data_IF_994927851085
#
_entry.id   IF_994927851085
#
_cell.length_a   1.000
_cell.length_b   1.000
_cell.length_c   1.000
_cell.angle_alpha   90.00
_cell.angle_beta   90.00
_cell.angle_gamma   90.00
#
_symmetry.space_group_name_H-M   'P 1'
#
loop_
_entity.id
_entity.type
_entity.pdbx_description
1 polymer ?
#
# COMPACT_ATOMS: atom_id res chain seq x y z
N UNK A 1 -19.31 8.12 8.43
CA UNK A 1 -18.73 8.79 8.18
C UNK A 1 -18.99 9.97 7.60
N UNK A 2 -20.26 9.47 6.46
CA UNK A 2 -20.91 10.88 5.94
C UNK A 2 -21.40 11.81 6.82
N UNK A 3 -22.32 11.22 7.81
CA UNK A 3 -22.89 12.18 8.99
C UNK A 3 -22.20 13.08 9.50
N UNK A 4 -20.80 12.71 9.87
CA UNK A 4 -19.42 13.03 10.38
C UNK A 4 -18.82 14.56 9.16
N UNK A 5 -18.96 14.03 7.77
CA UNK A 5 -18.41 15.14 6.96
C UNK A 5 -19.49 16.30 6.88
N UNK A 6 -20.67 15.75 7.05
CA UNK A 6 -21.89 16.87 7.20
C UNK A 6 -21.69 17.55 8.01
N UNK A 7 -21.82 16.97 9.36
CA UNK A 7 -21.42 18.28 10.72
C UNK A 7 -19.78 18.81 10.62
N UNK A 8 -19.04 18.47 9.77
CA UNK A 8 -17.98 19.61 9.47
C UNK A 8 -18.29 20.30 8.27
N UNK A 9 -19.19 20.72 8.16
CA UNK A 9 -19.76 21.44 7.18
C UNK A 9 -19.33 21.25 5.33
N UNK A 10 -19.11 19.92 4.93
CA UNK A 10 -18.89 19.20 4.21
C UNK A 10 -20.47 18.83 2.92
N UNK A 11 -20.36 18.62 2.29
CA UNK A 11 -21.64 18.13 1.35
C UNK A 11 -20.60 16.71 1.08
N UNK A 12 -21.46 15.81 1.88
CA UNK A 12 -20.71 14.27 1.78
C UNK A 12 -21.67 13.48 0.71
N UNK A 13 -21.01 12.32 -0.13
CA UNK A 13 -21.53 11.58 -1.20
C UNK A 13 -20.52 10.31 -0.77
N UNK A 14 -21.21 8.91 -1.38
CA UNK A 14 -20.52 7.56 -1.56
C UNK A 14 -20.84 7.46 -2.42
N UNK A 15 -20.21 7.13 -3.55
CA UNK A 15 -19.72 6.82 -4.85
C UNK A 15 -19.82 5.26 -5.31
N UNK A 16 -19.91 4.94 -6.68
CA UNK A 16 -20.28 3.34 -7.02
C UNK A 16 -19.60 2.34 -6.97
N UNK A 17 -18.65 2.75 -5.92
CA UNK A 17 -17.38 1.54 -5.56
C UNK A 17 -17.44 1.71 -4.38
N UNK A 18 -18.08 2.78 -3.42
CA UNK A 18 -18.00 2.89 -1.72
C UNK A 18 -16.64 3.90 -1.48
N UNK A 19 -16.44 4.78 -2.25
CA UNK A 19 -15.76 5.86 -1.43
C UNK A 19 -16.61 6.57 -1.24
N UNK A 20 -16.17 7.54 0.08
CA UNK A 20 -16.83 8.78 0.93
C UNK A 20 -16.39 9.84 1.04
N UNK A 21 -16.53 10.43 0.19
CA UNK A 21 -16.30 12.20 -0.27
C UNK A 21 -17.05 13.10 0.59
N UNK A 22 -16.26 13.93 1.09
CA UNK A 22 -16.94 15.50 1.85
C UNK A 22 -16.31 16.49 0.92
N UNK A 23 -17.11 17.42 0.15
CA UNK A 23 -16.69 18.10 -0.84
C UNK A 23 -17.33 19.69 0.03
N UNK A 24 -16.06 20.79 0.29
CA UNK A 24 -16.02 22.14 0.82
C UNK A 24 -16.85 22.72 0.02
N UNK A 25 -17.62 23.85 0.49
CA UNK A 25 -18.04 24.94 -0.44
C UNK A 25 -17.20 25.98 -0.64
N UNK A 26 -16.57 26.20 -0.11
CA UNK A 26 -15.24 27.15 -0.26
C UNK A 26 -15.34 27.23 -1.88
N UNK A 27 -14.84 28.29 -2.24
CA UNK A 27 -14.43 28.19 -4.25
C UNK A 27 -12.95 28.03 -4.37
N UNK A 28 -12.62 27.82 -5.81
CA UNK A 28 -11.15 27.35 -6.04
C UNK A 28 -10.74 26.07 -5.71
N UNK A 29 -10.11 25.81 -6.10
CA UNK A 29 -8.78 24.48 -6.52
C UNK A 29 -8.94 23.95 -5.07
N UNK A 30 -9.51 22.38 -4.70
CA UNK A 30 -9.69 22.22 -3.28
C UNK A 30 -8.03 21.27 -3.26
N UNK A 31 -7.80 21.25 -2.38
CA UNK A 31 -7.05 20.01 -1.40
C UNK A 31 -7.90 18.71 -1.11
N UNK A 32 -7.22 17.78 -1.59
CA UNK A 32 -8.16 16.22 -1.16
C UNK A 32 -7.06 15.72 0.09
N UNK A 33 -7.94 15.34 0.86
CA UNK A 33 -7.05 14.93 1.95
C UNK A 33 -7.59 13.44 2.75
N UNK A 34 -6.98 12.72 2.68
CA UNK A 34 -7.63 10.96 3.25
C UNK A 34 -6.78 10.17 3.67
N UNK A 35 -7.17 9.05 3.48
CA UNK A 35 -6.36 7.66 3.48
C UNK A 35 -7.58 6.51 2.97
N UNK A 36 -7.90 5.08 3.10
CA UNK A 36 -8.86 4.14 3.39
C UNK A 36 -9.32 3.52 4.92
N UNK A 37 -10.57 3.61 5.12
CA UNK A 37 -11.09 2.70 6.16
C UNK A 37 -11.82 1.64 6.69
N UNK A 38 -11.25 0.73 5.42
CA UNK A 38 -11.14 -0.82 5.75
C UNK A 38 -9.63 -1.09 6.29
N UNK A 39 -9.88 -2.05 6.89
CA UNK A 39 -8.57 -2.68 8.01
C UNK A 39 -8.41 -4.22 7.09
N UNK A 40 -7.37 -4.79 7.50
CA UNK A 40 -7.09 -6.39 8.06
C UNK A 40 -7.73 -7.18 8.46
N UNK A 41 -7.90 -8.41 8.62
CA UNK A 41 -8.97 -9.28 9.41
C UNK A 41 -8.74 -8.95 11.28
N UNK A 42 -7.31 -8.79 11.23
CA UNK A 42 -6.56 -9.15 12.64
C UNK A 42 -6.28 -7.73 12.68
N UNK A 43 -6.74 -6.84 12.48
CA UNK A 43 -6.04 -5.84 13.39
C UNK A 43 -5.96 -4.69 12.41
N UNK A 44 -4.92 -3.19 12.29
CA UNK A 44 -5.08 -2.47 11.71
C UNK A 44 -6.56 -1.41 12.07
N UNK A 45 -6.15 -0.80 13.11
CA UNK A 45 -7.21 0.06 13.97
C UNK A 45 -6.75 1.35 13.29
N UNK A 46 -5.69 1.55 13.38
CA UNK A 46 -4.92 3.10 12.65
C UNK A 46 -4.66 3.25 11.41
N UNK A 47 -4.46 1.70 10.72
CA UNK A 47 -4.12 2.16 9.51
C UNK A 47 -4.75 1.94 8.15
N UNK A 48 -4.46 3.00 7.93
CA UNK A 48 -5.67 3.83 6.63
C UNK A 48 -6.67 4.83 7.65
N UNK A 49 -7.37 4.39 8.54
CA UNK A 49 -8.33 5.03 9.50
C UNK A 49 -8.14 6.41 9.85
N UNK A 50 -6.65 6.41 10.37
CA UNK A 50 -5.89 7.63 10.90
C UNK A 50 -5.80 8.60 10.22
N UNK A 51 -5.47 8.24 8.81
CA UNK A 51 -5.69 9.85 7.46
C UNK A 51 -7.12 10.07 7.25
N UNK A 52 -8.35 9.02 7.31
CA UNK A 52 -9.26 9.23 6.93
C UNK A 52 -9.87 10.69 8.01
N UNK A 53 -9.79 10.37 9.37
CA UNK A 53 -10.11 11.15 10.68
C UNK A 53 -8.64 12.56 10.63
N UNK A 54 -7.95 12.47 9.81
CA UNK A 54 -7.02 13.52 9.78
C UNK A 54 -7.64 14.56 8.97
N UNK A 55 -7.66 13.96 7.90
CA UNK A 55 -8.66 14.66 6.44
C UNK A 55 -10.17 15.37 7.25
N UNK A 56 -11.08 14.89 7.80
CA UNK A 56 -11.79 15.49 8.96
C UNK A 56 -11.69 16.32 9.95
N UNK A 57 -10.54 16.00 10.45
CA UNK A 57 -10.34 17.37 11.35
C UNK A 57 -9.26 18.38 10.72
N UNK A 58 -8.66 18.14 10.06
CA UNK A 58 -7.77 19.49 9.33
C UNK A 58 -8.78 20.08 8.79
N UNK A 59 -10.22 19.99 8.22
CA UNK A 59 -11.35 20.22 7.35
C UNK A 59 -11.96 21.37 8.95
N UNK A 60 -12.38 20.77 9.74
CA UNK A 60 -12.48 21.35 11.24
C UNK A 60 -11.60 22.22 11.48
N UNK A 61 -9.99 21.66 11.94
CA UNK A 61 -9.79 22.43 12.46
C UNK A 61 -9.15 24.30 11.51
N UNK A 62 -9.46 24.25 9.94
CA UNK A 62 -9.20 24.99 8.70
C UNK A 62 -10.64 26.26 9.08
N UNK A 63 -11.60 25.25 9.23
CA UNK A 63 -13.34 26.35 9.64
C UNK A 63 -13.03 27.00 10.65
N UNK A 64 -12.60 26.62 11.76
CA UNK A 64 -12.60 27.11 12.76
C UNK A 64 -11.59 28.71 13.09
N UNK A 65 -10.65 28.57 12.15
CA UNK A 65 -9.71 29.33 12.00
C UNK A 65 -9.83 30.67 10.95
N UNK A 66 -10.35 31.85 11.18
CA UNK A 66 -10.84 33.18 10.46
C UNK A 66 -9.94 33.60 9.47
N UNK A 67 -8.45 32.90 9.94
CA UNK A 67 -8.01 33.33 8.65
C UNK A 67 -7.52 32.04 7.43
N UNK A 68 -7.89 30.70 8.03
CA UNK A 68 -7.82 30.00 7.01
C UNK A 68 -9.32 29.41 6.68
N UNK A 69 -10.24 29.44 6.81
CA UNK A 69 -11.58 29.27 6.80
C UNK A 69 -12.47 29.34 5.41
N UNK A 70 -11.43 30.08 4.22
CA UNK A 70 -11.79 30.46 3.41
C UNK A 70 -11.16 29.01 2.10
N UNK A 71 -10.10 28.45 3.02
CA UNK A 71 -9.37 27.56 2.20
C UNK A 71 -10.40 26.36 2.17
N UNK A 72 -10.03 25.86 0.50
CA UNK A 72 -11.22 24.84 -0.50
C UNK A 72 -10.41 23.21 0.33
N UNK A 73 -10.76 22.15 1.43
CA UNK A 73 -10.22 20.93 1.77
C UNK A 73 -11.32 19.78 1.44
N UNK A 74 -11.47 19.14 0.70
CA UNK A 74 -11.83 18.13 0.25
C UNK A 74 -11.50 16.87 1.46
N UNK A 75 -12.64 16.35 1.53
CA UNK A 75 -11.55 14.98 2.42
C UNK A 75 -12.40 13.74 1.78
N UNK A 76 -11.86 12.65 1.99
CA UNK A 76 -11.94 11.21 1.45
C UNK A 76 -11.32 10.51 2.35
N UNK A 77 -12.30 9.16 2.06
CA UNK A 77 -12.62 7.77 2.18
C UNK A 77 -11.95 6.61 1.54
N UNK A 78 -11.01 6.05 0.65
CA UNK A 78 -10.89 5.22 -0.27
C UNK A 78 -11.54 4.03 0.14
N UNK A 79 -12.31 3.20 -0.68
CA UNK A 79 -12.76 1.86 -0.40
C UNK A 79 -11.77 0.99 -0.91
N UNK A 80 -11.37 -0.23 -0.21
CA UNK A 80 -10.89 -1.55 -0.39
C UNK A 80 -9.38 -1.20 -0.56
N UNK A 81 -8.32 -0.61 0.36
CA UNK A 81 -7.09 -0.74 -0.30
C UNK A 81 -6.49 -1.88 0.29
N UNK A 82 -6.83 -2.85 1.45
CA UNK A 82 -6.51 -3.42 1.71
C UNK A 82 -6.95 -4.74 1.51
N UNK A 83 -7.61 -5.14 0.09
CA UNK A 83 -7.34 -5.87 -0.99
C UNK A 83 -8.68 -7.19 -0.56
N UNK A 84 -9.46 -6.65 -0.34
CA UNK A 84 -11.09 -7.88 -0.07
C UNK A 84 -11.05 -7.71 -1.14
N UNK A 85 -11.26 -7.55 -2.71
CA UNK A 85 -11.68 -7.57 -3.80
C UNK A 85 -10.28 -7.40 -5.17
N UNK A 86 -9.74 -6.15 -4.47
CA UNK A 86 -8.99 -5.50 -5.63
C UNK A 86 -8.16 -4.50 -4.99
N UNK A 87 -6.68 -4.23 -4.54
CA UNK A 87 -5.76 -3.23 -3.78
C UNK A 87 -5.87 -1.91 -4.18
N UNK A 88 -6.63 -1.42 -3.52
CA UNK A 88 -6.72 -0.18 -3.71
C UNK A 88 -7.91 0.33 -4.54
N UNK A 89 -9.11 -0.12 -4.62
CA UNK A 89 -9.89 -0.57 -5.43
C UNK A 89 -10.34 1.18 -5.39
N UNK A 90 -10.79 2.23 -4.30
CA UNK A 90 -11.22 2.94 -4.57
C UNK A 90 -10.63 4.45 -5.09
N UNK A 91 -9.29 4.45 -4.92
CA UNK A 91 -8.34 4.93 -5.52
C UNK A 91 -8.27 4.97 -6.92
N UNK A 92 -7.96 3.87 -7.34
CA UNK A 92 -7.70 3.34 -8.63
C UNK A 92 -9.33 3.52 -9.38
N UNK A 93 -10.22 2.99 -8.76
CA UNK A 93 -11.63 3.64 -9.77
C UNK A 93 -11.62 5.00 -9.86
N UNK A 94 -10.84 5.72 -8.72
CA UNK A 94 -11.35 7.39 -9.02
C UNK A 94 -9.97 8.12 -10.24
N UNK A 95 -9.35 7.15 -10.03
CA UNK A 95 -7.47 7.71 -11.31
C UNK A 95 -8.11 6.64 -12.55
N UNK A 96 -9.09 6.10 -12.47
CA UNK A 96 -9.27 4.92 -14.09
C UNK A 96 -8.82 4.30 -14.20
N UNK A 97 -8.44 3.80 -13.12
CA UNK A 97 -7.09 2.46 -13.31
C UNK A 97 -7.98 1.06 -13.18
N UNK A 98 -8.98 1.23 -12.68
CA UNK A 98 -10.37 -0.02 -12.39
C UNK A 98 -11.79 0.05 -12.78
N UNK A 99 -11.65 -0.16 -14.32
CA UNK A 99 -12.78 0.26 -15.09
C UNK A 99 -14.31 -0.36 -14.36
N UNK A 100 -15.65 -0.15 -14.63
CA UNK A 100 -16.60 -1.34 -14.37
C UNK A 100 -16.29 -2.81 -15.12
N UNK A 101 -15.49 -2.86 -15.87
CA UNK A 101 -15.23 -4.31 -16.62
C UNK A 101 -14.31 -4.68 -16.06
N UNK A 102 -13.59 -4.52 -14.90
CA UNK A 102 -12.78 -5.37 -13.79
C UNK A 102 -13.37 -6.04 -12.75
N UNK A 103 -14.57 -5.39 -12.34
CA UNK A 103 -15.58 -5.89 -11.46
C UNK A 103 -15.88 -7.50 -11.92
N UNK A 104 -15.65 -7.73 -13.11
CA UNK A 104 -16.28 -8.89 -13.86
C UNK A 104 -15.40 -10.09 -13.20
N UNK A 105 -16.24 -11.09 -12.12
CA UNK A 105 -15.50 -12.53 -11.86
C UNK A 105 -14.67 -12.26 -10.63
N UNK A 106 -14.56 -11.24 -10.08
CA UNK A 106 -14.14 -10.21 -8.73
C UNK A 106 -14.72 -11.28 -7.81
N UNK A 107 -14.13 -11.98 -7.12
CA UNK A 107 -14.46 -12.68 -5.80
C UNK A 107 -13.46 -12.46 -4.55
N UNK A 108 -14.03 -12.29 -3.14
CA UNK A 108 -13.39 -12.23 -1.85
C UNK A 108 -12.80 -13.43 -1.81
N UNK A 109 -12.43 -13.84 -0.27
CA UNK A 109 -11.87 -15.13 -0.51
C UNK A 109 -13.10 -16.45 0.51
N UNK A 110 -14.19 -15.67 0.76
CA UNK A 110 -15.38 -16.30 0.96
C UNK A 110 -16.00 -16.77 -0.48
N UNK A 111 -15.74 -16.71 -1.45
CA UNK A 111 -16.44 -16.74 -2.54
C UNK A 111 -17.63 -15.61 -2.99
N UNK A 112 -17.35 -14.69 -2.06
CA UNK A 112 -18.71 -13.21 -2.79
C UNK A 112 -18.10 -12.26 -3.59
N UNK A 113 -19.13 -12.68 -4.55
CA UNK A 113 -18.98 -11.08 -5.79
C UNK A 113 -18.71 -10.28 -5.29
N UNK A 114 -17.84 -9.01 -6.31
CA UNK A 114 -17.97 -7.98 -5.70
C UNK A 114 -18.96 -7.32 -6.12
N UNK A 115 -19.79 -7.45 -7.46
CA UNK A 115 -21.12 -7.00 -7.77
C UNK A 115 -22.18 -7.06 -7.14
N UNK A 116 -22.15 -8.39 -5.94
CA UNK A 116 -22.71 -8.99 -5.04
C UNK A 116 -22.98 -7.83 -3.77
N UNK A 117 -21.54 -7.84 -3.36
CA UNK A 117 -21.86 -6.99 -2.46
C UNK A 117 -21.99 -5.50 -2.63
N UNK A 118 -21.61 -5.28 -3.32
CA UNK A 118 -22.28 -3.70 -3.99
C UNK A 118 -23.37 -3.44 -4.23
N UNK A 119 -24.47 -4.67 -4.40
CA UNK A 119 -25.75 -4.76 -4.91
C UNK A 119 -26.46 -4.59 -3.05
N UNK A 120 -26.19 -5.31 -2.21
CA UNK A 120 -25.84 -5.49 -0.98
C UNK A 120 -25.82 -4.13 -0.41
N UNK A 121 -24.86 -3.37 -0.68
CA UNK A 121 -24.63 -2.33 -0.35
C UNK A 121 -25.55 -0.93 -0.46
N UNK A 122 -26.47 -1.38 -1.91
CA UNK A 122 -27.07 -0.62 -2.20
C UNK A 122 -26.65 0.13 -2.96
N UNK A 123 -25.18 0.29 -3.58
CA UNK A 123 -24.36 1.51 -4.50
C UNK A 123 -24.38 0.71 -6.07
N UNK A 124 -25.26 -0.43 -6.37
CA UNK A 124 -25.17 -0.40 -7.75
C UNK A 124 -25.82 0.25 -8.56
N UNK A 125 -25.51 0.50 -9.90
CA UNK A 125 -25.85 2.02 -10.42
C UNK A 125 -25.17 3.64 -10.10
N UNK A 126 -24.67 3.58 -8.61
CA UNK A 126 -24.48 4.96 -8.23
C UNK A 126 -23.44 5.21 -9.21
N UNK A 127 -22.87 6.30 -9.81
CA UNK A 127 -22.16 7.01 -10.05
C UNK A 127 -20.88 6.71 -9.55
N UNK A 128 -19.44 6.36 -9.97
CA UNK A 128 -18.39 6.28 -9.37
C UNK A 128 -17.41 8.08 -9.50
N UNK A 129 -16.98 8.34 -8.68
CA UNK A 129 -16.02 9.40 -9.03
C UNK A 129 -14.68 8.89 -9.55
N UNK A 130 -14.22 10.10 -10.42
CA UNK A 130 -13.72 10.33 -11.01
C UNK A 130 -12.63 11.84 -10.91
N UNK A 131 -10.93 11.33 -10.81
CA UNK A 131 -10.49 12.16 -11.05
C UNK A 131 -10.74 13.69 -12.17
N UNK A 132 -10.63 13.22 -13.19
CA UNK A 132 -11.33 14.23 -14.48
C UNK A 132 -11.92 15.13 -13.92
N UNK A 133 -13.05 14.40 -13.19
CA UNK A 133 -14.45 15.54 -12.73
C UNK A 133 -14.09 16.31 -11.87
N UNK A 134 -12.59 16.77 -10.93
CA UNK A 134 -12.09 17.73 -9.64
C UNK A 134 -11.03 18.47 -10.53
N UNK A 135 -10.80 19.49 -10.64
CA UNK A 135 -9.55 20.29 -10.49
C UNK A 135 -9.27 20.35 -8.74
N UNK A 136 -8.10 19.15 -8.23
CA UNK A 136 -7.54 19.05 -7.47
C UNK A 136 -6.41 19.54 -7.64
N UNK A 137 -5.81 20.84 -6.39
CA UNK A 137 -4.29 20.69 -6.20
C UNK A 137 -3.71 19.26 -6.05
N UNK A 138 -4.32 18.58 -5.72
CA UNK A 138 -3.44 17.67 -5.31
C UNK A 138 -3.80 16.95 -3.84
N UNK A 139 -3.36 15.82 -3.30
CA UNK A 139 -4.11 14.94 -2.38
C UNK A 139 -2.47 14.47 -1.47
N UNK A 140 -3.19 15.15 -0.06
CA UNK A 140 -2.30 14.23 0.95
C UNK A 140 -2.90 13.12 2.07
N UNK A 141 -2.16 12.59 2.04
CA UNK A 141 -2.56 10.99 2.40
C UNK A 141 -1.75 11.39 4.18
N UNK A 142 -2.46 10.71 5.53
CA UNK A 142 -1.13 10.64 6.72
C UNK A 142 -1.84 8.89 6.98
N UNK A 143 -0.87 8.58 7.67
CA UNK A 143 -0.37 7.29 7.99
C UNK A 143 0.26 6.97 8.96
N UNK A 144 0.23 5.63 9.61
CA UNK A 144 1.27 5.21 10.45
C UNK A 144 2.51 4.71 9.71
N UNK A 145 3.74 4.87 10.12
CA UNK A 145 5.23 4.28 9.35
C UNK A 145 4.83 2.81 9.23
N UNK A 146 3.76 1.62 9.68
CA UNK A 146 3.71 0.25 9.66
C UNK A 146 5.33 -0.15 9.98
N UNK A 147 6.12 0.40 10.76
CA UNK A 147 7.32 -0.05 10.85
C UNK A 147 8.14 0.80 11.97
N UNK A 148 9.35 0.38 12.32
CA UNK A 148 10.14 0.62 13.79
C UNK A 148 10.76 1.72 13.46
N UNK A 149 11.16 2.16 12.46
CA UNK A 149 12.44 3.52 11.59
C UNK A 149 11.80 4.80 12.81
N UNK A 150 10.77 5.95 12.70
CA UNK A 150 10.73 6.30 12.98
C UNK A 150 10.67 6.05 15.26
N UNK A 151 10.41 5.40 15.19
CA UNK A 151 10.18 5.05 17.26
C UNK A 151 11.65 4.94 17.29
N UNK A 152 12.95 4.01 16.68
CA UNK A 152 14.08 3.84 16.55
C UNK A 152 14.95 4.65 16.44
N UNK A 153 14.71 5.45 15.89
CA UNK A 153 15.59 7.17 15.39
C UNK A 153 15.18 7.83 16.21
N UNK A 154 14.03 7.68 17.32
CA UNK A 154 13.22 8.55 18.46
C UNK A 154 12.97 10.28 17.63
N UNK A 155 12.11 9.75 16.29
CA UNK A 155 11.37 10.39 15.87
C UNK A 155 9.98 10.74 15.78
N UNK A 156 9.24 11.53 15.65
CA UNK A 156 7.83 11.80 15.86
C UNK A 156 7.14 11.76 14.46
N UNK A 157 7.75 12.39 13.38
CA UNK A 157 6.83 12.69 11.83
C UNK A 157 8.00 12.30 10.97
N UNK A 158 7.10 11.56 9.90
CA UNK A 158 7.89 10.88 8.52
C UNK A 158 7.29 12.32 7.73
N UNK A 159 8.50 12.54 7.12
CA UNK A 159 7.88 13.22 5.69
C UNK A 159 8.32 12.40 4.49
N UNK A 160 6.78 11.69 4.09
CA UNK A 160 7.30 10.34 2.90
C UNK A 160 7.94 11.25 1.65
N UNK A 161 9.30 10.40 1.08
CA UNK A 161 9.60 10.85 -0.15
C UNK A 161 9.17 10.05 -1.67
N UNK A 162 9.20 9.00 -1.15
CA UNK A 162 8.16 7.86 -2.02
C UNK A 162 7.74 6.89 -1.83
N UNK A 163 7.05 6.10 -2.20
CA UNK A 163 6.67 4.44 -2.04
C UNK A 163 7.76 3.74 -2.51
N UNK A 164 7.57 2.69 -2.18
CA UNK A 164 8.25 1.64 -2.91
C UNK A 164 7.69 1.15 -4.20
N UNK A 165 8.72 0.81 -4.91
CA UNK A 165 8.24 -0.21 -6.06
C UNK A 165 7.84 -1.58 -5.68
N UNK A 166 7.18 -2.29 -6.15
CA UNK A 166 6.77 -3.72 -6.04
C UNK A 166 7.38 -4.63 -7.22
N UNK A 167 7.65 -5.76 -7.19
CA UNK A 167 7.86 -6.76 -7.88
C UNK A 167 7.93 -8.27 -7.28
N UNK A 168 7.65 -9.63 -8.03
CA UNK A 168 6.97 -10.93 -7.63
C UNK A 168 7.08 -11.81 -8.82
N UNK A 169 7.48 -12.88 -8.61
CA UNK A 169 7.30 -14.24 -9.31
C UNK A 169 6.51 -15.07 -8.60
N UNK A 170 5.79 -15.88 -9.65
CA UNK A 170 5.77 -17.25 -9.03
C UNK A 170 6.88 -18.31 -9.65
N UNK A 171 7.29 -19.27 -8.93
CA UNK A 171 7.96 -20.46 -9.54
C UNK A 171 7.23 -21.63 -9.42
N UNK A 172 6.76 -22.43 -10.47
CA UNK A 172 6.28 -23.89 -10.44
C UNK A 172 7.32 -24.93 -10.58
N UNK A 173 7.62 -25.62 -9.67
CA UNK A 173 8.60 -26.90 -9.60
C UNK A 173 7.77 -28.20 -10.26
N UNK A 174 8.24 -28.82 -11.10
CA UNK A 174 7.61 -30.05 -11.84
C UNK A 174 8.54 -31.22 -11.28
N UNK A 175 8.54 -32.17 -10.84
CA UNK A 175 9.12 -33.44 -10.61
C UNK A 175 8.28 -34.94 -10.57
N UNK A 176 8.49 -35.92 -10.06
CA UNK A 176 8.02 -37.16 -10.46
C UNK A 176 7.74 -37.49 -9.09
N UNK A 177 6.44 -37.59 -8.68
CA UNK A 177 6.10 -38.20 -7.69
C UNK A 177 6.39 -39.65 -7.65
N UNK A 178 6.93 -40.06 -6.04
CA UNK A 178 7.11 -41.24 -6.29
C UNK A 178 7.32 -41.83 -4.47
N UNK A 179 7.22 -42.96 -4.13
CA UNK A 179 7.65 -43.61 -3.07
C UNK A 179 8.94 -43.03 -2.21
N UNK A 180 8.90 -42.31 -1.26
CA UNK A 180 9.91 -41.90 -0.23
C UNK A 180 10.96 -42.85 -0.15
N UNK A 181 10.67 -44.26 0.06
CA UNK A 181 11.41 -45.09 0.73
C UNK A 181 12.33 -46.19 -0.14
N UNK A 182 11.85 -46.02 -1.32
CA UNK A 182 12.16 -47.06 -2.44
C UNK A 182 12.99 -46.58 -3.15
N UNK A 183 12.58 -44.75 -3.61
CA UNK A 183 13.17 -44.13 -4.44
C UNK A 183 14.70 -43.92 -3.90
N UNK A 184 15.67 -44.17 -4.98
CA UNK A 184 16.81 -43.76 -4.41
C UNK A 184 17.24 -42.46 -4.84
N UNK A 185 18.36 -41.97 -4.14
CA UNK A 185 18.57 -40.31 -4.40
C UNK A 185 18.73 -39.75 -5.53
N UNK A 186 19.20 -40.85 -5.98
CA UNK A 186 20.42 -40.48 -7.48
C UNK A 186 19.35 -40.46 -8.76
N UNK A 187 18.06 -41.06 -8.08
CA UNK A 187 17.51 -40.54 -9.35
C UNK A 187 15.73 -39.69 -9.08
N UNK A 188 16.15 -39.19 -8.09
CA UNK A 188 14.74 -38.48 -7.57
C UNK A 188 14.75 -36.96 -8.62
N UNK A 189 13.55 -36.96 -9.05
CA UNK A 189 13.27 -35.70 -9.42
C UNK A 189 12.16 -34.71 -8.49
N UNK A 190 12.69 -34.44 -7.50
CA UNK A 190 12.50 -34.07 -6.32
C UNK A 190 11.75 -32.42 -6.16
N UNK A 191 10.38 -32.07 -6.66
CA UNK A 191 10.04 -30.66 -6.23
C UNK A 191 10.52 -30.03 -4.77
N UNK A 192 10.13 -30.24 -3.81
CA UNK A 192 10.41 -29.75 -2.87
C UNK A 192 12.07 -29.93 -2.69
N UNK A 193 12.81 -30.31 -3.04
CA UNK A 193 14.60 -30.37 -3.28
C UNK A 193 14.62 -29.04 -3.73
N UNK A 194 14.12 -28.63 -5.47
CA UNK A 194 14.44 -27.97 -6.11
C UNK A 194 13.61 -26.71 -5.49
N UNK A 195 12.86 -26.62 -4.76
CA UNK A 195 12.24 -25.09 -4.53
C UNK A 195 12.95 -24.89 -2.97
N UNK A 196 13.20 -25.66 -2.30
CA UNK A 196 13.85 -25.42 -1.02
C UNK A 196 15.69 -24.49 -1.71
N UNK A 197 15.58 -25.29 -2.72
CA UNK A 197 17.34 -24.99 -2.87
C UNK A 197 17.33 -23.59 -3.57
N UNK A 198 16.08 -23.33 -4.32
CA UNK A 198 16.26 -21.87 -4.85
C UNK A 198 15.48 -20.67 -3.79
N UNK A 199 15.03 -21.35 -2.82
CA UNK A 199 14.87 -20.26 -2.34
C UNK A 199 16.08 -20.28 -1.32
N UNK A 200 16.79 -20.96 -0.74
CA UNK A 200 18.24 -20.58 -0.33
C UNK A 200 19.07 -19.79 -1.09
N UNK A 201 18.86 -20.02 -2.29
CA UNK A 201 19.90 -19.23 -3.69
C UNK A 201 19.44 -18.03 -3.55
N UNK A 202 18.02 -17.54 -3.67
CA UNK A 202 17.75 -16.36 -3.38
C UNK A 202 18.10 -15.65 -1.98
N UNK A 203 17.65 -15.98 -0.90
CA UNK A 203 18.24 -15.52 0.04
C UNK A 203 19.67 -15.45 0.72
N UNK A 204 20.76 -16.17 -0.32
CA UNK A 204 21.98 -15.56 -0.12
C UNK A 204 22.67 -14.65 -1.08
N UNK A 205 21.95 -14.63 -2.86
CA UNK A 205 22.49 -13.77 -3.70
C UNK A 205 21.76 -12.04 -3.54
N UNK A 206 19.98 -12.01 -2.65
CA UNK A 206 19.82 -10.55 -3.20
C UNK A 206 20.70 -9.91 -1.97
N UNK A 207 20.90 -10.00 -0.84
CA UNK A 207 21.69 -9.30 0.43
C UNK A 207 22.84 -8.82 -0.88
N UNK A 208 23.68 -9.19 -1.80
CA UNK A 208 24.50 -8.47 -2.62
C UNK A 208 24.43 -7.57 -3.30
N UNK A 209 23.41 -7.41 -3.91
CA UNK A 209 22.61 -5.96 -4.54
C UNK A 209 21.80 -4.99 -4.32
N UNK A 210 21.23 -5.49 -2.48
CA UNK A 210 20.27 -4.82 -1.80
C UNK A 210 20.34 -3.78 -1.56
N UNK A 211 19.81 -2.52 -1.80
CA UNK A 211 19.55 -1.06 -1.03
C UNK A 211 19.53 -1.11 0.61
N UNK A 212 19.54 -0.45 1.49
CA UNK A 212 19.13 -0.68 2.70
C UNK A 212 17.84 -0.76 3.04
N UNK A 213 17.07 -0.33 2.32
CA UNK A 213 15.62 -0.44 2.58
C UNK A 213 15.20 -1.95 1.71
N UNK A 214 15.87 -2.39 0.89
CA UNK A 214 15.03 -3.57 0.14
C UNK A 214 14.93 -4.80 1.40
N UNK A 215 13.20 -5.12 1.14
CA UNK A 215 13.18 -6.27 1.36
C UNK A 215 12.71 -7.41 0.37
N UNK A 216 12.14 -8.49 0.82
CA UNK A 216 11.52 -9.72 -0.05
C UNK A 216 11.03 -10.48 1.06
N UNK A 217 10.14 -11.58 0.08
CA UNK A 217 9.76 -12.37 1.25
C UNK A 217 8.86 -13.51 0.16
N UNK A 218 9.42 -14.51 1.09
CA UNK A 218 8.54 -15.91 0.16
C UNK A 218 7.77 -16.37 0.81
N UNK A 219 6.37 -15.54 1.07
CA UNK A 219 5.44 -16.40 1.92
C UNK A 219 4.63 -17.24 1.71
N UNK A 220 4.74 -17.77 0.74
CA UNK A 220 4.12 -18.68 -0.06
C UNK A 220 4.82 -19.66 -0.69
N UNK A 221 4.62 -20.93 0.05
CA UNK A 221 5.36 -22.45 -0.82
C UNK A 221 4.23 -23.45 -0.70
N UNK A 222 3.83 -24.04 -1.87
CA UNK A 222 2.83 -25.16 -1.65
C UNK A 222 3.60 -26.33 -2.30
N UNK A 223 3.19 -27.51 -1.31
CA UNK A 223 4.25 -29.03 -1.85
C UNK A 223 2.52 -30.31 -2.38
N UNK A 224 2.61 -30.56 -3.47
CA UNK A 224 1.69 -31.64 -3.70
C UNK A 224 2.47 -33.07 -3.96
N UNK A 225 1.90 -33.59 -3.15
CA UNK A 225 0.49 -34.10 -2.35
C UNK A 225 0.85 -33.51 -0.75
N UNK A 226 2.09 -33.41 -0.54
CA UNK A 226 2.62 -32.71 0.68
C UNK A 226 2.52 -33.86 2.09
N UNK A 227 2.79 -35.13 1.64
CA UNK A 227 3.14 -36.03 2.69
C UNK A 227 4.19 -36.72 2.70
N UNK A 228 4.65 -37.24 3.66
CA UNK A 228 5.68 -37.35 4.49
C UNK A 228 6.47 -38.56 3.63
N UNK A 229 5.78 -39.62 3.41
CA UNK A 229 6.18 -40.50 2.36
C UNK A 229 6.00 -40.54 1.22
N UNK A 230 5.68 -39.17 0.39
CA UNK A 230 5.78 -39.21 -1.18
C UNK A 230 6.69 -38.14 -1.52
N UNK A 231 7.60 -38.85 -2.58
CA UNK A 231 8.43 -37.94 -2.73
C UNK A 231 7.42 -36.61 -4.01
N UNK A 232 7.52 -35.41 -3.39
CA UNK A 232 6.31 -34.13 -4.20
C UNK A 232 6.78 -34.51 -5.47
N UNK A 233 5.75 -34.59 -6.44
CA UNK A 233 5.72 -34.29 -7.87
C UNK A 233 5.75 -32.74 -8.70
N UNK A 234 5.22 -32.27 -7.32
CA UNK A 234 4.93 -30.53 -8.18
C UNK A 234 5.54 -29.31 -6.23
N UNK A 235 5.57 -28.65 -6.78
CA UNK A 235 5.59 -27.43 -6.09
C UNK A 235 5.13 -26.08 -6.33
N UNK A 236 5.06 -25.20 -5.80
CA UNK A 236 4.96 -24.03 -6.38
C UNK A 236 5.43 -22.64 -4.58
N UNK A 237 6.41 -21.81 -5.38
CA UNK A 237 6.90 -20.38 -4.73
C UNK A 237 6.52 -19.70 -5.15
N UNK A 238 5.96 -18.68 -4.31
CA UNK A 238 5.59 -17.08 -4.65
C UNK A 238 6.86 -16.09 -3.67
N UNK A 239 7.68 -15.64 -4.67
CA UNK A 239 8.35 -14.38 -4.23
C UNK A 239 7.93 -13.12 -4.45
N UNK A 240 7.71 -12.30 -3.73
CA UNK A 240 7.61 -10.85 -3.76
C UNK A 240 8.67 -9.93 -3.02
N UNK A 241 9.09 -8.55 -3.59
CA UNK A 241 10.74 -7.90 -3.52
C UNK A 241 10.19 -6.36 -3.69
N UNK A 242 10.62 -5.44 -2.96
CA UNK A 242 10.22 -4.22 -2.75
C UNK A 242 11.90 -3.61 -2.88
N UNK A 243 11.90 -2.38 -3.45
CA UNK A 243 12.79 -1.25 -3.46
C UNK A 243 11.92 0.01 -4.19
N UNK A 244 12.59 0.72 -3.48
CA UNK A 244 12.63 2.85 -4.24
C UNK A 244 13.39 2.74 -5.80
N UNK A 245 14.64 1.93 -5.44
CA UNK A 245 14.93 1.74 -6.99
C UNK A 245 14.69 1.27 -7.97
N UNK A 246 14.38 0.98 -8.81
CA UNK A 246 13.88 0.23 -9.99
C UNK A 246 15.00 -0.33 -10.48
N UNK A 247 16.32 0.05 -10.62
CA UNK A 247 17.58 -1.11 -10.96
C UNK A 247 18.31 -1.83 -9.71
N UNK A 248 17.14 -1.68 -8.55
CA UNK A 248 17.25 -2.95 -7.38
C UNK A 248 16.77 -3.73 -7.98
N UNK A 249 15.50 -3.53 -8.04
CA UNK A 249 14.28 -4.29 -8.56
C UNK A 249 14.25 -5.01 -9.94
N UNK A 250 14.88 -4.48 -10.99
CA UNK A 250 15.44 -5.20 -12.29
C UNK A 250 16.64 -6.36 -12.43
N UNK A 251 18.09 -5.97 -10.80
CA UNK A 251 18.03 -7.17 -10.73
C UNK A 251 17.92 -7.83 -9.70
N UNK A 252 17.11 -7.78 -8.79
CA UNK A 252 16.75 -8.66 -8.24
C UNK A 252 15.74 -9.96 -9.27
N UNK A 253 14.59 -9.22 -10.28
CA UNK A 253 14.07 -10.23 -11.17
C UNK A 253 15.37 -10.56 -11.64
N UNK A 254 16.66 -10.10 -12.65
CA UNK A 254 17.74 -11.08 -13.07
C UNK A 254 18.30 -11.91 -12.51
N UNK A 255 18.67 -11.42 -11.20
CA UNK A 255 19.18 -13.04 -10.75
C UNK A 255 18.09 -13.91 -10.20
N UNK A 256 17.29 -13.87 -10.08
CA UNK A 256 16.13 -14.85 -9.34
C UNK A 256 15.96 -15.84 -10.95
N UNK A 257 15.94 -15.38 -12.28
CA UNK A 257 16.01 -15.88 -13.33
C UNK A 257 17.06 -16.55 -13.64
N UNK A 258 18.14 -15.81 -13.28
CA UNK A 258 19.37 -16.99 -13.41
C UNK A 258 19.28 -18.12 -12.52
N UNK A 259 19.19 -18.07 -11.15
CA UNK A 259 18.94 -19.01 -10.42
C UNK A 259 18.41 -20.13 -10.58
N UNK A 260 16.91 -19.85 -11.97
CA UNK A 260 16.10 -20.98 -12.54
C UNK A 260 16.64 -21.37 -13.12
N UNK A 261 17.93 -20.75 -13.91
CA UNK A 261 18.30 -21.35 -15.00
C UNK A 261 19.33 -22.49 -14.10
N UNK A 262 20.19 -22.24 -13.27
CA UNK A 262 21.17 -23.05 -12.47
C UNK A 262 19.97 -24.31 -11.94
N UNK A 263 18.99 -24.01 -11.32
CA UNK A 263 18.24 -25.07 -10.57
C UNK A 263 18.18 -26.44 -11.83
N UNK A 264 18.04 -26.32 -12.92
CA UNK A 264 17.38 -26.60 -14.27
C UNK A 264 18.85 -27.33 -14.54
N UNK A 265 20.02 -26.57 -14.39
CA UNK A 265 21.20 -27.14 -14.84
C UNK A 265 21.84 -28.46 -14.19
N UNK A 266 20.90 -28.43 -12.38
CA UNK A 266 21.38 -29.71 -12.01
C UNK A 266 20.60 -30.83 -12.48
N UNK A 267 19.42 -30.91 -12.79
CA UNK A 267 19.04 -32.35 -13.25
C UNK A 267 17.98 -32.08 -12.03
N UNK A 268 17.17 -33.27 -12.16
CA UNK A 268 15.72 -33.61 -10.95
C UNK A 268 14.81 -32.99 -11.35
N UNK A 269 14.20 -32.22 -10.91
CA UNK A 269 13.10 -31.70 -11.10
C UNK A 269 12.88 -30.37 -11.91
N UNK A 270 12.60 -29.85 -12.49
CA UNK A 270 12.32 -28.05 -13.45
C UNK A 270 11.62 -27.34 -12.78
N UNK A 271 12.29 -26.05 -13.16
CA UNK A 271 11.47 -24.96 -12.59
C UNK A 271 11.20 -23.75 -13.35
N UNK A 272 9.81 -23.47 -13.44
CA UNK A 272 9.52 -22.23 -14.93
C UNK A 272 8.78 -21.22 -14.13
N UNK A 273 8.73 -19.60 -14.34
CA UNK A 273 8.63 -18.84 -14.12
C UNK A 273 7.62 -18.09 -14.51
N UNK A 274 6.28 -17.07 -13.60
CA UNK A 274 6.01 -16.17 -14.65
C UNK A 274 6.08 -15.50 -13.31
N UNK A 275 6.38 -13.48 -14.04
CA UNK A 275 5.53 -12.70 -13.09
C UNK A 275 4.15 -13.17 -12.28
N UNK A 276 4.37 -13.00 -11.13
CA UNK A 276 3.06 -12.68 -9.97
C UNK A 276 2.00 -12.26 -10.54
N UNK A 277 3.02 -10.94 -10.76
CA UNK A 277 1.63 -9.67 -10.50
C UNK A 277 2.54 -8.23 -11.74
N UNK A 278 1.49 -7.80 -12.07
CA UNK A 278 2.46 -6.95 -13.02
C UNK A 278 3.15 -5.76 -12.23
N UNK A 279 4.80 -5.41 -12.61
CA UNK A 279 5.51 -4.73 -11.48
C UNK A 279 4.86 -3.42 -11.17
N UNK A 280 4.94 -2.71 -9.93
CA UNK A 280 4.84 -1.82 -9.45
C UNK A 280 5.48 -0.75 -9.74
N UNK A 281 6.12 0.27 -10.27
CA UNK A 281 6.90 1.36 -9.67
C UNK A 281 6.69 2.26 -8.67
N UNK A 282 7.73 2.70 -8.34
CA UNK A 282 7.99 3.30 -7.08
C UNK A 282 7.38 4.79 -7.64
N UNK A 283 6.40 5.05 -6.46
CA UNK A 283 5.88 6.47 -6.61
C UNK A 283 6.64 7.56 -5.56
N UNK A 284 6.65 8.75 -6.32
CA UNK A 284 7.82 9.79 -5.74
C UNK A 284 6.69 10.69 -5.38
N UNK A 285 6.82 11.37 -4.49
CA UNK A 285 5.92 12.34 -3.69
C UNK A 285 6.59 13.64 -3.89
N UNK A 286 5.75 14.93 -4.44
CA UNK A 286 5.93 15.75 -4.86
C UNK A 286 6.59 16.67 -4.01
N UNK A 287 7.34 17.39 -4.42
CA UNK A 287 8.66 18.42 -4.11
C UNK A 287 7.91 19.32 -2.82
N UNK A 288 7.11 20.09 -3.54
CA UNK A 288 6.55 21.72 -3.24
C UNK A 288 6.03 21.04 -1.91
N UNK A 289 5.23 19.92 -1.88
CA UNK A 289 3.81 19.66 -0.89
C UNK A 289 5.12 18.77 -0.17
N UNK A 290 5.93 18.45 -0.14
CA UNK A 290 6.79 17.65 0.51
C UNK A 290 7.86 18.88 1.82
N UNK A 291 7.83 20.25 0.73
CA UNK A 291 8.28 21.32 1.54
C UNK A 291 7.50 22.02 2.63
N UNK A 292 6.53 22.35 2.55
CA UNK A 292 5.54 22.74 3.19
C UNK A 292 5.36 21.65 4.29
N UNK A 293 5.34 20.72 4.37
CA UNK A 293 5.00 19.40 5.30
C UNK A 293 6.30 19.67 6.38
N UNK A 294 7.38 18.97 5.47
CA UNK A 294 8.43 19.60 6.58
C UNK A 294 8.68 20.77 7.10
N UNK A 295 8.20 21.88 6.45
CA UNK A 295 8.46 23.16 7.59
C UNK A 295 7.71 23.22 8.12
N UNK A 296 6.24 22.74 8.25
CA UNK A 296 5.13 22.73 9.29
C UNK A 296 6.10 21.41 10.19
N UNK A 297 6.47 20.31 10.16
CA UNK A 297 6.91 19.59 11.25
C UNK A 297 8.19 19.94 11.74
N UNK A 298 9.03 20.58 11.00
CA UNK A 298 9.95 21.61 11.80
C UNK A 298 9.78 22.64 12.85
N UNK A 299 7.99 23.14 12.88
CA UNK A 299 7.68 23.98 13.32
C UNK A 299 6.94 23.55 14.72
N UNK A 300 6.38 22.03 14.32
CA UNK A 300 5.40 21.66 15.42
C UNK A 300 6.36 20.68 16.56
N UNK A 301 7.64 20.13 15.62
CA UNK A 301 8.32 19.23 15.99
C UNK A 301 9.79 19.50 15.44
N UNK A 302 10.45 20.57 16.04
CA UNK A 302 11.79 20.55 15.76
C UNK A 302 12.95 20.00 16.21
N UNK A 303 13.70 19.39 15.08
CA UNK A 303 14.51 18.32 14.57
C UNK A 303 13.92 16.93 15.52
N UNK A 304 12.55 16.77 15.56
CA UNK A 304 12.32 15.85 15.59
C UNK A 304 11.18 14.85 14.49
N UNK A 305 11.40 14.84 13.49
CA UNK A 305 11.26 14.03 11.79
C UNK A 305 12.59 13.71 10.86
N UNK A 306 11.64 12.93 10.52
CA UNK A 306 12.99 12.72 8.75
C UNK A 306 11.75 12.83 7.39
N UNK A 307 13.00 12.91 6.76
CA UNK A 307 12.33 12.55 5.47
C UNK A 307 12.82 10.80 5.06
N UNK A 308 11.45 10.12 4.56
CA UNK A 308 11.85 8.75 4.72
C UNK A 308 10.91 8.13 3.23
N UNK A 309 11.49 6.84 2.69
CA UNK A 309 10.65 6.17 1.70
C UNK A 309 9.27 5.24 2.86
N UNK A 310 8.46 5.34 1.74
CA UNK A 310 6.94 4.11 2.91
C UNK A 310 7.70 2.65 2.53
N UNK A 311 8.30 1.50 3.05
CA UNK A 311 7.95 0.29 2.66
C UNK A 311 6.40 -0.36 2.32
N UNK A 312 5.48 0.13 2.41
CA UNK A 312 3.99 -0.25 2.48
C UNK A 312 3.62 0.62 1.13
N UNK A 313 2.41 -0.22 0.40
CA UNK A 313 1.89 0.97 -0.59
C UNK A 313 0.68 1.43 -0.14
N UNK A 314 0.41 2.53 -0.49
CA UNK A 314 -0.88 3.17 -0.49
C UNK A 314 -1.57 4.24 -1.59
N UNK A 315 -2.78 4.40 -1.58
CA UNK A 315 -3.88 5.21 -2.21
C UNK A 315 -3.13 6.53 -2.48
N UNK A 316 -2.28 7.22 -1.92
CA UNK A 316 -1.46 7.91 -2.38
C UNK A 316 0.21 7.15 -3.73
N UNK A 317 0.02 6.14 -3.46
CA UNK A 317 1.28 5.68 -4.39
C UNK A 317 0.27 5.86 -6.19
N UNK A 318 -1.53 5.24 -6.23
CA UNK A 318 -2.31 5.37 -7.38
C UNK A 318 -2.27 6.94 -7.17
N UNK A 319 -2.75 7.43 -6.55
CA UNK A 319 -3.17 9.10 -6.80
C UNK A 319 -2.37 9.81 -7.41
N UNK A 320 -0.75 9.75 -6.98
CA UNK A 320 0.13 10.16 -8.02
C UNK A 320 0.24 10.50 -9.34
N UNK A 321 -0.60 9.25 -9.77
CA UNK A 321 -0.44 8.93 -11.29
C UNK A 321 -1.40 10.22 -11.83
N UNK A 322 -2.07 10.75 -11.61
CA UNK A 322 -3.26 11.54 -11.96
C UNK A 322 -3.03 13.12 -10.73
N UNK A 323 -2.19 13.65 -9.92
CA UNK A 323 -2.28 15.10 -9.16
C UNK A 323 -0.85 14.88 -8.26
N UNK A 324 -0.08 15.75 -8.05
CA UNK A 324 0.57 15.88 -7.01
C UNK A 324 0.38 15.18 -5.53
N UNK A 325 0.80 14.09 -4.98
CA UNK A 325 0.69 14.03 -3.70
C UNK A 325 2.00 13.97 -2.78
N UNK A 326 1.52 14.12 -1.70
CA UNK A 326 2.60 13.91 -0.52
C UNK A 326 1.80 13.24 1.15
N UNK A 327 2.63 12.59 1.63
CA UNK A 327 2.26 12.12 2.34
C UNK A 327 3.55 12.36 4.09
N UNK A 328 2.43 12.17 4.98
CA UNK A 328 2.79 12.14 6.54
C UNK A 328 2.48 10.71 7.16
N UNK A 329 3.88 10.23 8.10
CA UNK A 329 3.76 9.36 9.28
C UNK A 329 4.01 9.82 10.29
N UNK A 330 3.42 8.91 11.10
CA UNK A 330 3.35 8.79 12.83
C UNK A 330 4.10 7.85 12.87
N UNK A 331 4.95 7.74 14.12
CA UNK A 331 5.35 6.07 14.56
C UNK A 331 4.72 5.26 14.74
N UNK A 332 4.38 4.23 14.73
CA UNK A 332 4.03 2.81 15.16
C UNK A 332 4.90 2.12 16.47
N UNK A 333 3.95 1.87 17.51
CA UNK A 333 4.62 1.32 18.51
C UNK A 333 5.20 -0.13 18.38
N UNK A 334 6.43 -0.07 18.50
CA UNK A 334 7.04 -1.29 18.43
C UNK A 334 7.46 -1.55 16.67
N UNK A 335 6.66 -0.92 15.70
CA UNK A 335 6.69 -1.27 14.17
C UNK A 335 5.53 -1.98 13.59
N UNK A 336 4.66 -2.48 15.00
CA UNK A 336 3.62 -2.98 14.91
C UNK A 336 2.48 -2.87 13.91
N UNK A 337 2.35 -3.38 13.00
CA UNK A 337 0.82 -3.30 11.67
C UNK A 337 0.25 -4.86 11.74
N UNK A 338 -1.12 -4.89 10.85
CA UNK A 338 -1.82 -5.54 10.68
C UNK A 338 -2.27 -6.78 12.10
N UNK A 339 -2.19 -6.26 12.90
CA UNK A 339 -2.35 -7.04 14.20
C UNK A 339 -2.88 -6.17 15.00
N UNK A 340 -3.73 -6.94 16.79
CA UNK A 340 -4.31 -6.06 17.10
C UNK A 340 -3.60 -5.29 18.73
N UNK A 341 -2.50 -5.51 18.18
CA UNK A 341 -1.24 -4.81 18.93
C UNK A 341 -0.55 -3.12 18.13
N UNK A 342 -1.52 -3.20 17.18
CA UNK A 342 -1.02 -2.26 16.44
C UNK A 342 -1.49 -0.62 17.20
N UNK A 343 -0.85 0.16 17.76
CA UNK A 343 -0.70 1.22 18.63
C UNK A 343 0.29 2.27 17.93
N UNK A 344 -0.22 3.75 18.73
CA UNK A 344 0.52 4.71 18.41
C UNK A 344 0.37 5.67 19.49
N UNK A 345 1.37 5.98 19.80
CA UNK A 345 0.81 7.19 21.30
C UNK A 345 0.23 8.60 20.67
N UNK A 346 -0.76 9.10 22.01
CA UNK A 346 -2.25 9.70 21.70
C UNK A 346 -1.32 11.48 21.34
N UNK A 347 -0.17 11.25 22.05
CA UNK A 347 0.67 12.64 21.30
C UNK A 347 1.45 12.83 20.12
N UNK A 348 1.87 11.91 19.03
CA UNK A 348 2.06 11.50 17.93
C UNK A 348 0.87 11.72 17.08
N UNK A 349 -0.52 11.40 17.60
CA UNK A 349 -1.65 11.20 16.52
C UNK A 349 -1.83 12.44 16.97
N UNK A 350 -2.39 13.46 17.81
CA UNK A 350 -2.16 14.99 17.76
C UNK A 350 -1.39 15.71 16.79
N UNK A 351 -0.04 15.14 16.87
CA UNK A 351 1.08 16.23 16.52
C UNK A 351 1.32 15.85 14.99
N UNK A 352 0.36 14.34 14.49
CA UNK A 352 0.66 14.37 13.06
C UNK A 352 -0.24 15.18 12.64
N UNK A 353 -1.88 15.15 13.32
CA UNK A 353 -2.55 16.19 12.62
C UNK A 353 -2.28 17.47 12.60
N UNK A 354 -1.36 17.74 13.87
CA UNK A 354 -1.32 19.57 13.54
C UNK A 354 0.02 19.72 12.46
N UNK A 355 1.11 18.71 12.13
CA UNK A 355 1.15 19.05 11.02
C UNK A 355 1.00 19.02 9.41
N UNK A 356 -0.22 18.05 9.57
CA UNK A 356 -0.55 17.75 8.24
C UNK A 356 -1.91 19.16 7.96
N UNK A 357 -2.47 19.93 9.24
CA UNK A 357 -3.36 20.83 9.01
C UNK A 357 -2.51 22.23 8.70
N UNK A 358 -1.46 22.10 9.17
CA UNK A 358 -0.24 23.14 9.13
C UNK A 358 0.18 23.33 7.72
N UNK A 359 0.23 22.02 7.06
CA UNK A 359 1.35 21.72 5.57
C UNK A 359 0.43 22.39 4.75
N UNK A 360 -1.03 21.67 4.67
CA UNK A 360 -2.30 21.50 3.81
C UNK A 360 -2.91 23.35 3.67
N UNK A 361 -2.71 24.09 5.22
CA UNK A 361 -2.79 25.35 5.10
C UNK A 361 -1.84 26.20 3.95
N UNK A 362 -0.58 25.61 4.05
CA UNK A 362 0.38 26.51 3.51
C UNK A 362 0.62 26.13 2.08
N UNK A 363 0.25 24.64 1.55
CA UNK A 363 0.12 24.83 0.16
C UNK A 363 -1.25 25.13 -0.99
N UNK A 364 -2.08 25.34 0.12
CA UNK A 364 -3.46 25.90 -0.34
C UNK A 364 -3.10 27.68 -0.35
N UNK A 365 -2.64 28.76 0.86
CA UNK A 365 -1.86 29.37 0.56
C UNK A 365 -1.33 29.74 -0.60
N UNK A 366 -0.62 28.80 -0.42
CA UNK A 366 1.31 29.03 -1.62
C UNK A 366 0.28 29.23 -3.03
N UNK A 367 -0.58 28.40 -3.49
CA UNK A 367 -1.40 27.81 -4.21
C UNK A 367 -2.22 29.45 -4.79
N UNK A 368 -2.88 30.07 -4.29
CA UNK A 368 -3.63 31.30 -4.38
C UNK A 368 -2.83 32.58 -4.68
N UNK A 369 -1.33 32.75 -4.58
CA UNK A 369 -0.89 33.68 -4.53
C UNK A 369 -0.24 33.50 -5.87
#
# INVERSE_FOLDING_TARGET
>A
LMERYEQAGLRAQIDGVGNVLGRSANPGRALLIGSHSDTQPTGGWLDGALGVIYGLEVVRALAEDPSTRYLAVDAISWQDEESRFYGCMGSRSFCGEFPPSAEAGLRDKDGVALADALEQAGLSGTPRLAAADHDYLGFLEAHIEQGPHLEEDGRRIGIVESIVGLGGMVFTFTGQQNHAGTTMMAGRKDAATALYALASLINEAFPKVAGPRSVWTMGRAVLSPGAPSIVPGHGELELQFRDVDPGVLDRFEAIALELVNVINSRGGATVETIPSRARISAAHMDAGFRRHLSEAAERHAPGQWAAMPSGAFHDAGVVCTVMPCAMVFIPSIGGISHDFAEDSHDDDIVLGCQVLASGAAAILEGAGA
#
